data_IF_864229190646
#
_entry.id   IF_864229190646
#
_cell.length_a   1.000
_cell.length_b   1.000
_cell.length_c   1.000
_cell.angle_alpha   90.00
_cell.angle_beta   90.00
_cell.angle_gamma   90.00
#
_symmetry.space_group_name_H-M   'P 1'
#
loop_
_entity.id
_entity.type
_entity.pdbx_description
1 polymer ?
#
# COMPACT_ATOMS: atom_id res chain seq x y z
N UNK A 1 3.71 8.72 3.13
CA UNK A 1 3.10 10.11 2.90
C UNK A 1 2.83 10.70 2.01
N UNK A 2 4.00 11.19 1.65
CA UNK A 2 4.01 12.58 1.08
C UNK A 2 4.00 11.83 -0.10
N UNK A 3 4.30 10.62 -0.92
CA UNK A 3 4.19 10.01 -2.08
C UNK A 3 2.51 9.50 -2.75
N UNK A 4 2.11 9.50 -1.59
CA UNK A 4 0.48 9.31 -1.96
C UNK A 4 -0.05 10.57 -2.26
N UNK A 5 0.08 11.92 -2.31
CA UNK A 5 -0.27 12.74 -2.95
C UNK A 5 -0.15 13.34 -4.32
N UNK A 6 0.73 12.40 -4.90
CA UNK A 6 0.77 12.70 -6.10
C UNK A 6 -0.05 12.06 -7.29
N UNK A 7 0.08 13.04 -8.11
CA UNK A 7 -0.83 12.61 -9.48
C UNK A 7 -0.95 11.24 -10.15
N UNK A 8 0.51 10.96 -10.66
CA UNK A 8 1.32 9.76 -11.12
C UNK A 8 2.48 9.26 -9.52
N UNK A 9 1.79 8.49 -9.07
CA UNK A 9 2.45 8.05 -7.72
C UNK A 9 3.59 6.65 -8.33
N UNK A 10 3.46 7.02 -9.69
CA UNK A 10 4.70 5.48 -10.10
C UNK A 10 6.18 6.44 -10.22
N UNK A 11 5.95 7.78 -10.86
CA UNK A 11 6.34 8.24 -11.79
C UNK A 11 6.84 9.92 -10.87
N UNK A 12 7.24 9.45 -9.45
CA UNK A 12 8.21 10.66 -9.12
C UNK A 12 9.46 11.26 -9.46
N UNK A 13 9.81 12.21 -10.06
CA UNK A 13 10.73 12.74 -10.35
C UNK A 13 12.10 12.63 -9.25
N UNK A 14 13.25 12.34 -9.90
CA UNK A 14 14.64 12.44 -9.02
C UNK A 14 15.10 13.84 -8.21
N UNK A 15 14.73 15.14 -8.88
CA UNK A 15 14.44 16.30 -8.41
C UNK A 15 13.62 16.31 -7.08
N UNK A 16 12.57 15.90 -6.99
CA UNK A 16 11.54 16.06 -6.35
C UNK A 16 11.69 15.23 -5.15
N UNK A 17 11.86 14.10 -5.24
CA UNK A 17 12.29 13.22 -4.08
C UNK A 17 13.60 13.34 -3.29
N UNK A 18 14.77 14.38 -4.12
CA UNK A 18 15.89 14.30 -3.56
C UNK A 18 15.58 15.54 -2.52
N UNK A 19 14.73 16.73 -3.32
CA UNK A 19 14.10 18.18 -2.42
C UNK A 19 13.84 17.40 -1.38
N UNK A 20 12.37 16.15 -1.20
CA UNK A 20 11.92 16.28 -0.15
C UNK A 20 12.32 15.19 0.79
N UNK A 21 13.77 14.56 0.35
CA UNK A 21 14.78 13.70 1.21
C UNK A 21 15.78 14.75 2.22
N UNK A 22 15.95 15.84 1.34
CA UNK A 22 16.82 17.03 2.05
C UNK A 22 16.00 17.94 3.22
N UNK A 23 14.69 17.88 2.98
CA UNK A 23 13.56 18.73 3.50
C UNK A 23 13.45 17.92 4.78
N UNK A 24 13.26 16.24 5.04
CA UNK A 24 13.12 15.62 5.92
C UNK A 24 14.15 15.48 6.91
N UNK A 25 15.23 15.41 6.14
CA UNK A 25 16.35 14.77 6.66
C UNK A 25 16.77 15.97 7.79
N UNK A 26 17.15 17.05 7.18
CA UNK A 26 17.17 18.63 8.20
C UNK A 26 16.24 18.88 9.11
N UNK A 27 14.68 18.28 8.74
CA UNK A 27 14.00 18.86 10.16
C UNK A 27 14.21 17.86 11.56
N UNK A 28 14.64 16.33 10.63
CA UNK A 28 14.95 15.18 11.78
C UNK A 28 16.05 15.67 12.41
N UNK A 29 17.56 15.78 12.07
CA UNK A 29 18.55 15.62 12.08
C UNK A 29 19.54 16.92 11.83
N UNK A 30 19.77 17.70 12.82
CA UNK A 30 20.31 19.37 13.34
C UNK A 30 21.76 19.34 12.62
N UNK A 31 22.30 18.25 12.43
CA UNK A 31 24.26 18.04 11.83
C UNK A 31 23.81 17.28 10.70
N UNK A 32 22.80 16.92 9.64
CA UNK A 32 22.99 16.50 8.45
C UNK A 32 23.04 17.03 7.35
N UNK A 33 24.40 16.83 6.40
CA UNK A 33 24.83 17.72 5.66
C UNK A 33 23.70 17.23 4.37
N UNK A 34 22.78 17.94 4.18
CA UNK A 34 21.75 18.17 3.07
C UNK A 34 22.18 17.72 1.22
N UNK A 35 23.46 18.13 1.35
CA UNK A 35 24.37 18.73 0.16
C UNK A 35 24.35 16.84 -0.14
N UNK A 36 25.11 16.14 0.70
CA UNK A 36 24.85 14.64 0.19
C UNK A 36 24.01 13.90 0.01
N UNK A 37 22.92 14.36 -0.16
CA UNK A 37 21.41 13.90 -0.45
C UNK A 37 21.41 14.09 -2.18
N UNK A 38 22.02 12.83 -2.54
CA UNK A 38 21.91 13.13 -4.51
C UNK A 38 21.48 11.87 -5.26
N UNK A 39 20.92 11.78 -6.33
CA UNK A 39 20.70 10.55 -7.30
C UNK A 39 22.09 10.18 -7.03
N UNK A 40 22.18 8.07 -6.82
CA UNK A 40 22.59 7.20 -6.72
C UNK A 40 23.72 7.42 -5.33
N UNK A 41 22.97 8.08 -4.16
CA UNK A 41 23.89 8.00 -2.82
C UNK A 41 22.98 7.15 -2.60
N UNK A 42 23.47 6.25 -1.10
CA UNK A 42 22.95 5.59 -0.81
C UNK A 42 21.76 5.97 0.34
N UNK A 43 21.62 7.29 0.86
CA UNK A 43 19.65 7.61 1.34
C UNK A 43 18.93 7.15 -0.28
N UNK A 44 19.70 7.92 -0.83
CA UNK A 44 18.84 8.44 -2.16
C UNK A 44 18.08 6.96 -2.69
N UNK A 45 18.92 5.97 -3.26
CA UNK A 45 19.44 4.52 -3.91
C UNK A 45 17.73 3.78 -2.48
N UNK A 46 18.24 3.95 -1.23
CA UNK A 46 17.30 3.43 -0.06
C UNK A 46 15.75 3.92 0.00
N UNK A 47 15.46 5.12 -0.53
CA UNK A 47 14.47 5.93 -0.56
C UNK A 47 14.01 5.44 -1.41
N UNK A 48 14.18 5.00 -2.60
CA UNK A 48 13.82 4.55 -4.06
C UNK A 48 13.53 3.06 -3.59
N UNK A 49 14.33 2.44 -2.88
CA UNK A 49 14.09 0.92 -2.62
C UNK A 49 12.73 0.76 -2.18
N UNK A 50 12.38 2.19 -1.05
CA UNK A 50 11.11 2.26 -0.51
C UNK A 50 10.11 2.45 -0.91
N UNK A 51 10.19 2.77 -1.67
CA UNK A 51 9.47 3.59 -2.75
C UNK A 51 8.45 2.50 -3.66
N UNK A 52 9.69 1.71 -3.91
CA UNK A 52 9.17 0.52 -4.57
C UNK A 52 8.48 -0.49 -4.00
N UNK A 53 8.96 -0.64 -2.73
CA UNK A 53 8.17 -1.39 -1.40
C UNK A 53 6.63 -1.03 -1.72
N UNK A 54 6.60 0.03 -0.88
CA UNK A 54 5.33 0.65 -0.54
C UNK A 54 4.33 0.92 -1.51
N UNK A 55 4.49 0.76 -3.15
CA UNK A 55 4.29 0.54 -4.21
C UNK A 55 3.39 -1.32 -4.38
N UNK A 56 4.41 -2.08 -3.85
CA UNK A 56 4.05 -3.38 -4.10
C UNK A 56 3.49 -3.81 -2.56
N UNK A 57 3.42 -3.10 -2.39
CA UNK A 57 2.53 -3.48 -0.43
C UNK A 57 0.98 -3.06 -0.96
N UNK A 58 0.74 -2.17 -2.05
CA UNK A 58 -0.53 -2.35 -2.45
C UNK A 58 -0.94 -3.80 -2.98
N UNK A 59 -0.70 -4.17 -3.96
CA UNK A 59 -0.68 -5.45 -4.64
C UNK A 59 -0.96 -6.55 -3.69
N UNK A 60 0.26 -6.95 -3.50
CA UNK A 60 0.05 -7.79 -2.07
C UNK A 60 -0.96 -7.86 -0.90
N UNK A 61 -1.44 -6.42 -0.64
CA UNK A 61 -2.40 -6.21 0.08
C UNK A 61 -3.87 -6.58 -0.15
N UNK A 62 -3.93 -5.81 -1.08
CA UNK A 62 -5.27 -6.32 -2.02
C UNK A 62 -5.43 -7.56 -2.48
N UNK A 63 -4.44 -8.51 -2.49
CA UNK A 63 -4.57 -10.09 -2.74
C UNK A 63 -4.84 -10.95 -1.51
N UNK A 64 -4.57 -10.36 -0.54
CA UNK A 64 -4.94 -11.01 0.57
C UNK A 64 -6.47 -10.70 1.06
N UNK A 65 -6.94 -9.10 1.29
CA UNK A 65 -8.19 -8.68 1.00
C UNK A 65 -9.28 -9.42 0.38
N UNK A 66 -8.96 -9.07 -0.80
CA UNK A 66 -9.85 -9.92 -1.78
C UNK A 66 -9.95 -11.57 -1.61
N UNK A 67 -8.80 -12.16 -1.04
CA UNK A 67 -8.51 -13.66 -1.19
C UNK A 67 -9.57 -14.01 0.60
N UNK A 68 -9.61 -13.18 1.37
CA UNK A 68 -9.92 -13.25 2.97
C UNK A 68 -11.65 -13.04 2.58
N UNK A 69 -11.84 -12.20 1.81
CA UNK A 69 -13.59 -12.01 1.59
C UNK A 69 -14.33 -13.32 1.07
N UNK A 70 -13.34 -13.52 -0.64
CA UNK A 70 -13.50 -15.10 -1.12
C UNK A 70 -13.65 -15.74 0.06
N UNK A 71 -13.65 -16.01 1.18
CA UNK A 71 -13.64 -17.17 2.19
C UNK A 71 -14.73 -16.91 3.12
N UNK A 72 -15.29 -15.98 3.37
CA UNK A 72 -16.55 -15.52 4.28
C UNK A 72 -17.43 -15.87 4.00
N UNK A 73 -17.79 -16.31 2.85
CA UNK A 73 -19.25 -17.00 2.74
C UNK A 73 -19.36 -18.71 3.01
N UNK A 74 -19.98 -18.96 4.37
CA UNK A 74 -19.73 -20.17 4.65
C UNK A 74 -20.95 -21.02 4.21
N UNK A 75 -21.60 -20.85 3.37
CA UNK A 75 -23.20 -21.60 3.60
C UNK A 75 -22.89 -22.85 2.21
N UNK A 76 -21.54 -22.77 1.48
CA UNK A 76 -21.74 -23.87 0.66
C UNK A 76 -20.18 -24.60 0.20
N UNK A 77 -20.10 -26.19 0.07
CA UNK A 77 -18.89 -26.74 -0.47
C UNK A 77 -17.68 -26.01 -1.13
N UNK A 78 -16.65 -25.98 -0.34
CA UNK A 78 -15.62 -25.31 -1.48
C UNK A 78 -15.91 -24.48 -2.46
N UNK A 79 -15.52 -23.03 -2.21
CA UNK A 79 -15.99 -22.36 -3.26
C UNK A 79 -15.24 -22.71 -4.38
N UNK A 80 -16.27 -23.28 -5.45
CA UNK A 80 -15.60 -23.93 -6.59
C UNK A 80 -15.15 -22.72 -7.65
N UNK A 81 -14.09 -23.04 -8.10
CA UNK A 81 -13.58 -21.71 -9.65
C UNK A 81 -14.80 -20.93 -10.39
N UNK A 82 -15.57 -21.62 -10.59
CA UNK A 82 -17.05 -21.13 -11.13
C UNK A 82 -17.40 -19.96 -10.29
N UNK A 83 -17.86 -20.44 -8.81
CA UNK A 83 -18.47 -19.45 -7.93
C UNK A 83 -17.53 -18.04 -7.58
N UNK A 84 -16.23 -17.86 -7.90
CA UNK A 84 -15.18 -17.57 -7.53
C UNK A 84 -15.59 -16.29 -8.99
N UNK A 85 -15.22 -16.97 -9.71
CA UNK A 85 -14.90 -16.53 -10.82
C UNK A 85 -16.14 -15.80 -11.20
N UNK A 86 -17.83 -15.80 -10.96
CA UNK A 86 -18.92 -15.01 -10.80
C UNK A 86 -18.92 -14.32 -9.78
N UNK A 87 -18.26 -14.21 -8.30
CA UNK A 87 -18.26 -13.39 -7.40
C UNK A 87 -17.53 -11.84 -7.99
N UNK A 88 -16.35 -12.60 -8.63
CA UNK A 88 -15.46 -11.21 -9.37
C UNK A 88 -15.37 -10.72 -10.67
N UNK A 89 -16.59 -11.21 -11.15
CA UNK A 89 -17.42 -10.54 -12.50
C UNK A 89 -18.45 -9.82 -11.75
N UNK A 90 -19.14 -10.11 -11.15
CA UNK A 90 -20.01 -9.09 -10.20
C UNK A 90 -19.48 -7.71 -10.06
N UNK A 91 -18.10 -7.84 -9.41
CA UNK A 91 -17.22 -6.75 -9.01
C UNK A 91 -16.79 -6.02 -9.92
N UNK A 92 -16.51 -6.81 -10.63
CA UNK A 92 -16.06 -5.90 -12.41
C UNK A 92 -16.96 -5.40 -13.49
N UNK A 93 -17.93 -6.37 -13.93
CA UNK A 93 -18.28 -6.42 -14.86
C UNK A 93 -19.42 -5.41 -15.00
N UNK A 94 -19.96 -4.81 -13.85
CA UNK A 94 -20.73 -3.41 -13.37
C UNK A 94 -19.91 -2.05 -13.61
N UNK A 95 -20.69 -1.03 -12.86
CA UNK A 95 -19.77 -0.06 -12.40
C UNK A 95 -18.25 0.17 -11.59
N UNK A 96 -18.03 -1.03 -11.40
CA UNK A 96 -16.71 -1.64 -10.74
C UNK A 96 -17.39 -1.56 -9.02
N UNK A 97 -18.27 -2.24 -8.67
CA UNK A 97 -18.72 -2.10 -7.35
C UNK A 97 -17.89 -2.27 -6.10
N UNK A 98 -16.84 -2.96 -6.81
CA UNK A 98 -16.09 -2.84 -5.48
C UNK A 98 -15.13 -1.36 -4.86
N UNK A 99 -15.75 -0.62 -5.92
CA UNK A 99 -15.64 1.43 -5.51
C UNK A 99 -16.25 1.52 -4.22
N UNK A 100 -17.16 1.27 -4.30
CA UNK A 100 -18.99 1.69 -3.83
C UNK A 100 -18.69 1.32 -2.70
N UNK A 101 -19.60 2.09 -1.52
CA UNK A 101 -19.88 1.53 -0.13
C UNK A 101 -21.03 0.91 -0.75
N UNK A 102 -21.22 -0.24 0.54
CA UNK A 102 -21.76 -1.89 0.18
C UNK A 102 -22.24 -2.29 -1.28
N UNK A 103 -21.16 -2.05 -1.68
CA UNK A 103 -20.97 -2.30 -3.36
C UNK A 103 -22.03 -2.03 -4.20
N UNK A 104 -22.84 -0.87 -3.50
CA UNK A 104 -24.13 -0.27 -4.31
C UNK A 104 -23.35 1.07 -5.06
N UNK A 105 -23.55 0.51 -6.84
CA UNK A 105 -23.15 2.09 -7.43
C UNK A 105 -24.32 3.09 -7.99
N UNK A 106 -25.07 2.55 -7.21
CA UNK A 106 -26.53 3.91 -7.32
C UNK A 106 -25.89 5.23 -7.08
N UNK A 107 -25.63 5.26 -6.22
CA UNK A 107 -24.89 6.78 -5.13
C UNK A 107 -23.86 6.69 -5.78
N UNK A 108 -23.27 7.64 -6.20
CA UNK A 108 -22.04 8.00 -6.80
C UNK A 108 -21.29 8.99 -5.89
N UNK A 109 -22.26 9.56 -4.88
CA UNK A 109 -21.58 10.33 -4.04
C UNK A 109 -20.16 9.20 -2.48
N UNK A 110 -20.76 8.00 -2.83
CA UNK A 110 -20.03 6.76 -1.92
C UNK A 110 -19.26 6.35 -2.85
N UNK A 111 -18.53 6.57 -3.78
CA UNK A 111 -17.78 6.26 -4.63
C UNK A 111 -16.46 6.45 -4.23
N UNK A 112 -15.39 4.98 -3.86
CA UNK A 112 -14.24 4.69 -3.08
C UNK A 112 -14.36 5.00 -2.05
N UNK A 113 -15.68 4.47 -1.15
CA UNK A 113 -16.11 4.48 0.18
C UNK A 113 -16.11 3.02 0.63
N UNK A 114 -15.67 2.20 -0.44
CA UNK A 114 -16.17 0.94 -0.09
C UNK A 114 -15.13 0.11 0.85
N UNK A 115 -15.33 -1.20 1.30
CA UNK A 115 -14.81 -1.34 2.49
C UNK A 115 -13.49 -1.92 1.68
N UNK A 116 -13.30 -2.62 0.77
CA UNK A 116 -12.31 -3.09 0.15
C UNK A 116 -10.85 -1.95 0.05
N UNK A 117 -11.60 -0.46 -0.62
CA UNK A 117 -10.79 0.74 -0.46
C UNK A 117 -10.56 1.24 0.83
N UNK A 118 -11.13 1.40 1.50
CA UNK A 118 -10.65 1.68 3.15
C UNK A 118 -10.24 0.68 3.57
N UNK A 119 -10.12 -0.65 3.72
CA UNK A 119 -9.15 -1.11 4.47
C UNK A 119 -8.02 -1.23 3.46
N UNK A 120 -7.53 -1.62 2.45
CA UNK A 120 -6.61 -1.46 1.60
C UNK A 120 -5.54 -0.18 2.20
N UNK A 121 -6.55 1.34 2.10
CA UNK A 121 -5.96 2.06 2.50
C UNK A 121 -5.85 2.52 3.78
N UNK A 122 -6.41 2.11 4.61
CA UNK A 122 -5.95 1.98 6.05
C UNK A 122 -4.96 1.12 6.36
N UNK A 123 -4.72 0.03 5.59
CA UNK A 123 -3.40 -1.09 6.08
C UNK A 123 -2.13 -0.62 4.87
N UNK A 124 -2.02 -0.12 3.71
CA UNK A 124 -0.94 -0.28 2.77
C UNK A 124 -0.38 1.14 3.04
N UNK A 125 -1.20 2.37 3.35
CA UNK A 125 -0.75 3.74 3.50
C UNK A 125 -0.97 4.33 4.76
N UNK A 126 -1.98 4.63 5.59
CA UNK A 126 -2.41 5.11 6.76
C UNK A 126 -1.94 4.36 7.82
N UNK A 127 -1.63 3.17 8.22
CA UNK A 127 -0.75 2.44 9.18
C UNK A 127 0.72 2.70 9.20
N UNK A 128 1.31 2.61 8.01
CA UNK A 128 2.93 3.16 8.00
C UNK A 128 2.97 4.01 8.62
N UNK A 129 2.23 5.28 8.26
CA UNK A 129 2.14 6.78 8.75
C UNK A 129 1.66 7.49 10.00
N UNK A 130 1.39 6.15 10.62
CA UNK A 130 0.84 6.40 12.10
C UNK A 130 2.69 6.85 13.16
N UNK A 131 2.74 7.98 13.87
CA UNK A 131 3.36 8.29 14.62
C UNK A 131 4.34 8.83 13.62
N UNK A 132 4.32 9.19 12.39
CA UNK A 132 5.10 10.24 12.18
C UNK A 132 4.83 11.57 12.18
N UNK A 133 6.22 12.39 12.16
CA UNK A 133 6.01 13.51 12.98
C UNK A 133 5.84 14.67 11.69
N UNK A 134 4.94 15.76 11.90
CA UNK A 134 4.64 16.41 11.01
C UNK A 134 6.23 17.30 10.79
N UNK A 135 6.38 17.51 9.21
CA UNK A 135 7.68 18.34 8.08
C UNK A 135 6.57 19.49 8.05
N UNK A 136 6.58 20.35 8.25
CA UNK A 136 6.19 21.82 7.66
C UNK A 136 6.73 21.85 6.12
N UNK A 137 7.97 21.91 5.79
CA UNK A 137 8.55 21.95 4.72
C UNK A 137 7.78 21.22 3.43
N UNK A 138 7.14 20.02 4.01
CA UNK A 138 6.22 19.26 3.20
C UNK A 138 5.24 19.54 3.14
N UNK A 139 4.28 20.08 3.75
CA UNK A 139 3.06 20.57 3.50
C UNK A 139 1.96 19.49 4.47
N UNK A 140 3.38 18.43 5.16
CA UNK A 140 2.21 17.09 5.58
C UNK A 140 1.40 17.25 6.16
N UNK A 141 0.97 18.25 7.46
CA UNK A 141 -0.01 18.34 8.09
C UNK A 141 -1.60 18.42 7.11
N UNK A 142 -1.13 19.34 6.34
CA UNK A 142 -2.77 19.63 4.90
C UNK A 142 -3.13 18.17 4.43
N UNK A 143 -1.64 17.80 3.68
CA UNK A 143 -1.70 16.45 3.16
C UNK A 143 -2.11 15.22 4.31
N UNK A 144 -1.88 15.16 4.75
CA UNK A 144 -2.87 14.15 5.88
C UNK A 144 -4.27 13.94 5.79
N UNK A 145 -4.73 15.22 5.51
CA UNK A 145 -6.23 15.74 5.59
C UNK A 145 -7.39 15.28 4.30
N UNK A 146 -6.24 15.50 3.22
CA UNK A 146 -6.87 15.20 1.79
C UNK A 146 -6.07 15.10 0.63
N UNK A 147 -4.36 14.87 0.83
CA UNK A 147 -3.73 14.96 -0.66
C UNK A 147 -3.47 13.56 -0.40
N UNK A 148 -4.22 12.56 -0.80
CA UNK A 148 -4.31 11.02 -0.30
C UNK A 148 -4.63 10.55 -2.28
N UNK A 149 -5.19 11.30 -3.37
CA UNK A 149 -5.38 10.97 -4.08
C UNK A 149 -4.96 9.90 -5.13
N UNK A 150 -3.38 10.07 -4.87
CA UNK A 150 -2.17 8.88 -5.69
C UNK A 150 -2.33 7.52 -5.11
N UNK A 151 -2.35 7.81 -3.53
CA UNK A 151 -2.75 6.75 -2.71
C UNK A 151 -3.78 5.89 -2.71
N UNK A 152 -4.73 6.48 -2.89
CA UNK A 152 -6.69 6.05 -3.38
C UNK A 152 -6.54 4.93 -5.03
N UNK A 153 -5.98 5.97 -5.82
CA UNK A 153 -5.32 5.59 -7.26
C UNK A 153 -5.06 3.85 -7.28
N UNK A 154 -3.88 4.27 -6.53
CA UNK A 154 -3.30 2.69 -6.05
C UNK A 154 -4.23 1.89 -5.40
N UNK A 155 -5.14 2.33 -4.35
CA UNK A 155 -5.90 1.43 -4.00
C UNK A 155 -6.77 0.58 -5.13
N UNK A 156 -7.86 1.58 -5.66
CA UNK A 156 -8.19 1.18 -6.76
C UNK A 156 -7.83 0.15 -8.17
N UNK A 157 -6.72 0.75 -8.65
CA UNK A 157 -5.58 0.18 -9.38
C UNK A 157 -5.52 -1.83 -8.78
N UNK A 158 -5.07 -1.44 -7.63
CA UNK A 158 -4.18 -2.86 -6.79
C UNK A 158 -5.66 -3.76 -6.30
N UNK A 159 -7.07 -3.34 -6.00
CA UNK A 159 -8.06 -4.38 -5.94
C UNK A 159 -8.38 -4.72 -7.46
N UNK A 160 -8.63 -3.66 -8.30
CA UNK A 160 -9.13 -4.30 -9.68
C UNK A 160 -8.07 -5.49 -10.33
N UNK A 161 -6.61 -5.24 -9.57
CA UNK A 161 -5.66 -6.31 -10.02
C UNK A 161 -6.16 -7.59 -9.40
N UNK A 162 -6.23 -7.40 -8.39
CA UNK A 162 -6.71 -8.34 -7.38
C UNK A 162 -7.73 -9.38 -7.99
N UNK A 163 -8.89 -8.85 -8.13
CA UNK A 163 -10.10 -9.07 -8.48
C UNK A 163 -9.71 -9.75 -9.91
N UNK A 164 -9.34 -9.24 -10.47
CA UNK A 164 -8.83 -9.96 -12.23
C UNK A 164 -7.41 -11.32 -12.04
N UNK A 165 -6.91 -11.27 -11.19
CA UNK A 165 -6.08 -12.48 -10.74
C UNK A 165 -6.89 -13.52 -10.03
N UNK A 166 -7.89 -13.60 -9.37
CA UNK A 166 -8.90 -13.98 -8.82
C UNK A 166 -10.06 -14.77 -10.13
N UNK A 167 -10.65 -13.75 -10.46
CA UNK A 167 -11.96 -13.99 -12.17
C UNK A 167 -11.36 -14.91 -12.66
N UNK A 168 -9.49 -14.84 -13.18
CA UNK A 168 -8.93 -15.62 -14.18
C UNK A 168 -8.29 -16.92 -13.78
N UNK A 169 -8.49 -17.11 -12.43
CA UNK A 169 -8.08 -18.46 -11.84
C UNK A 169 -6.39 -18.32 -12.01
N UNK A 170 -5.71 -16.85 -11.95
CA UNK A 170 -4.36 -16.76 -11.71
C UNK A 170 -4.01 -16.54 -10.17
N UNK A 171 -4.58 -16.84 -9.52
CA UNK A 171 -4.64 -16.97 -7.99
C UNK A 171 -5.68 -17.71 -7.42
N UNK A 172 -5.25 -18.81 -6.75
CA UNK A 172 -6.28 -20.07 -5.73
C UNK A 172 -6.30 -19.12 -4.50
N UNK A 173 -7.59 -19.45 -3.63
CA UNK A 173 -7.62 -18.69 -2.59
C UNK A 173 -7.22 -19.55 -1.39
N UNK A 174 -6.97 -20.77 -1.55
CA UNK A 174 -6.45 -21.74 -0.70
C UNK A 174 -5.13 -21.50 -0.31
N UNK A 175 -4.08 -21.07 -1.76
CA UNK A 175 -2.60 -20.80 -1.58
C UNK A 175 -2.39 -19.68 -0.57
N UNK A 176 -3.23 -18.75 -0.37
CA UNK A 176 -3.45 -17.35 0.39
C UNK A 176 -3.68 -17.21 1.48
N UNK A 177 -3.96 -19.11 1.76
CA UNK A 177 -4.71 -18.51 3.39
C UNK A 177 -4.04 -20.32 4.19
N UNK A 178 -3.25 -21.13 3.48
CA UNK A 178 -2.33 -22.16 3.71
C UNK A 178 -1.49 -22.23 4.67
N UNK A 179 -1.47 -20.79 5.97
CA UNK A 179 -0.12 -20.69 6.99
C UNK A 179 -0.53 -20.11 8.03
N UNK A 180 -1.04 -21.32 8.68
CA UNK A 180 -1.14 -21.30 10.25
C UNK A 180 0.20 -20.97 11.08
N UNK A 181 0.26 -19.74 11.43
CA UNK A 181 1.14 -19.47 11.91
C UNK A 181 2.52 -18.95 11.77
N UNK A 182 2.59 -18.43 10.13
CA UNK A 182 3.64 -18.01 9.38
C UNK A 182 3.19 -16.47 8.78
N UNK A 183 3.26 -15.04 9.37
CA UNK A 183 3.38 -13.77 8.68
C UNK A 183 2.84 -14.78 6.66
N UNK A 184 1.56 -14.62 6.50
CA UNK A 184 0.65 -15.05 4.86
C UNK A 184 1.36 -13.94 4.29
N UNK A 185 2.55 -14.13 3.60
CA UNK A 185 2.91 -13.48 2.50
C UNK A 185 2.43 -13.71 1.43
N UNK A 186 1.17 -12.75 0.57
CA UNK A 186 0.46 -13.04 -0.34
C UNK A 186 1.62 -13.11 -1.31
N UNK A 187 1.75 -14.04 -2.54
CA UNK A 187 2.64 -14.73 -2.82
C UNK A 187 2.24 -14.37 -4.64
N UNK A 188 2.41 -13.31 -5.05
CA UNK A 188 2.30 -12.97 -6.64
C UNK A 188 2.17 -14.22 -7.34
N UNK A 189 1.23 -14.48 -8.26
CA UNK A 189 1.56 -15.33 -9.08
C UNK A 189 2.46 -15.83 -10.17
N UNK A 190 2.90 -16.51 -10.13
CA UNK A 190 4.21 -17.10 -11.36
C UNK A 190 3.31 -17.44 -12.59
N UNK A 191 3.94 -16.64 -13.70
CA UNK A 191 3.67 -17.36 -14.77
C UNK A 191 4.76 -17.47 -15.74
N UNK A 192 4.18 -18.74 -16.59
CA UNK A 192 5.84 -19.34 -17.42
C UNK A 192 6.26 -18.18 -18.38
N UNK A 193 7.15 -17.19 -18.78
CA UNK A 193 7.88 -16.67 -19.33
C UNK A 193 7.59 -17.55 -20.85
N UNK A 194 7.04 -17.23 -22.01
CA UNK A 194 6.96 -18.01 -23.20
C UNK A 194 8.51 -17.95 -23.83
N UNK A 195 9.39 -16.97 -23.65
CA UNK A 195 10.54 -16.68 -24.44
C UNK A 195 11.50 -17.33 -23.51
N UNK A 196 11.77 -17.33 -22.63
CA UNK A 196 12.65 -17.82 -21.68
C UNK A 196 12.65 -19.09 -20.90
N UNK A 197 11.21 -19.80 -20.95
CA UNK A 197 10.77 -20.69 -20.49
C UNK A 197 10.72 -20.86 -18.67
N UNK A 198 11.10 -20.10 -18.31
CA UNK A 198 11.32 -19.50 -16.98
C UNK A 198 10.09 -19.01 -16.26
N UNK A 199 9.23 -19.55 -15.03
CA UNK A 199 8.69 -19.00 -14.31
C UNK A 199 8.53 -17.42 -13.85
N UNK A 200 8.25 -16.02 -13.96
CA UNK A 200 8.15 -15.25 -13.63
C UNK A 200 6.68 -14.78 -13.59
N UNK A 201 6.91 -13.94 -12.04
CA UNK A 201 5.91 -12.77 -11.74
C UNK A 201 5.74 -12.04 -11.76
N UNK A 202 6.79 -11.54 -13.21
CA UNK A 202 6.61 -9.89 -13.75
C UNK A 202 5.35 -9.66 -14.30
N UNK A 203 5.07 -10.69 -14.96
CA UNK A 203 3.78 -10.52 -16.02
C UNK A 203 2.58 -10.44 -14.96
N UNK A 204 2.43 -10.77 -14.14
CA UNK A 204 1.15 -10.54 -13.04
C UNK A 204 1.51 -9.37 -11.56
N UNK A 205 2.63 -8.92 -11.42
CA UNK A 205 2.90 -8.12 -10.43
C UNK A 205 1.90 -6.68 -10.64
N UNK A 206 2.09 -5.91 -9.41
CA UNK A 206 1.33 -4.60 -9.37
C UNK A 206 2.50 -3.84 -9.38
N UNK A 207 2.41 -3.49 -10.89
CA UNK A 207 3.74 -2.29 -11.50
C UNK A 207 2.82 -1.55 -12.20
N UNK A 208 4.55 -0.82 -12.53
CA UNK A 208 3.95 0.61 -13.17
C UNK A 208 3.49 0.41 -14.64
N UNK A 209 4.49 -0.94 -15.14
CA UNK A 209 4.19 -1.30 -16.51
C UNK A 209 3.08 -1.69 -17.38
N UNK A 210 2.55 -2.74 -15.77
CA UNK A 210 1.25 -3.24 -15.62
C UNK A 210 0.16 -2.67 -15.81
N UNK A 211 0.09 -1.60 -14.21
CA UNK A 211 -1.14 -0.86 -13.97
C UNK A 211 -0.68 0.20 -13.54
N UNK A 212 0.27 1.00 -14.20
CA UNK A 212 0.83 2.54 -14.25
C UNK A 212 -0.48 3.11 -14.98
N UNK A 213 -1.22 3.04 -15.89
CA UNK A 213 -2.22 2.93 -17.09
C UNK A 213 -3.76 3.25 -15.97
N UNK A 214 -4.14 1.92 -15.87
CA UNK A 214 -4.89 2.00 -14.27
C UNK A 214 -5.01 2.93 -13.64
N UNK A 215 -4.01 2.88 -13.03
CA UNK A 215 -3.44 3.89 -11.54
C UNK A 215 -4.02 5.30 -12.09
N UNK A 216 -3.73 5.71 -13.31
CA UNK A 216 -3.85 6.93 -13.77
C UNK A 216 -5.16 7.42 -14.26
N UNK A 217 -5.33 6.73 -14.80
CA UNK A 217 -7.41 6.69 -15.52
C UNK A 217 -8.30 6.85 -13.97
N UNK A 218 -7.75 6.18 -12.68
CA UNK A 218 -8.64 6.17 -11.55
C UNK A 218 -8.22 7.73 -10.81
N UNK A 219 -6.78 7.95 -10.76
CA UNK A 219 -6.53 9.19 -10.21
C UNK A 219 -7.34 10.47 -11.17
N UNK A 220 -7.61 10.11 -12.24
CA UNK A 220 -8.71 11.29 -13.37
C UNK A 220 -9.76 11.06 -12.91
N UNK A 221 -10.08 10.18 -12.19
CA UNK A 221 -11.04 10.37 -11.43
C UNK A 221 -11.71 10.90 -10.30
N UNK A 222 -10.87 10.29 -9.35
CA UNK A 222 -10.75 10.83 -7.98
C UNK A 222 -10.61 12.20 -7.88
N UNK A 223 -9.52 12.74 -8.77
CA UNK A 223 -9.52 14.47 -8.90
C UNK A 223 -10.69 15.20 -8.90
N UNK A 224 -11.74 14.21 -9.80
CA UNK A 224 -12.79 15.39 -9.78
C UNK A 224 -14.00 15.56 -8.39
N UNK A 225 -12.92 14.33 -7.22
CA UNK A 225 -13.83 14.50 -6.02
C UNK A 225 -13.02 15.55 -4.92
N UNK A 226 -14.13 16.98 -4.17
CA UNK A 226 -13.60 17.66 -4.06
C UNK A 226 -12.79 17.40 -2.48
N UNK A 227 -12.17 18.84 -1.60
CA UNK A 227 -11.54 18.23 -0.89
C UNK A 227 -12.32 17.77 0.36
N UNK A 228 -13.53 17.39 0.82
CA UNK A 228 -14.26 17.47 1.71
C UNK A 228 -14.43 15.60 1.77
N UNK A 229 -15.08 15.09 0.77
CA UNK A 229 -15.07 13.86 0.37
C UNK A 229 -13.73 13.03 0.52
N UNK A 230 -12.69 13.56 0.46
CA UNK A 230 -11.38 12.95 0.42
C UNK A 230 -10.81 13.35 1.87
N UNK A 231 -11.17 14.12 2.90
CA UNK A 231 -10.91 14.20 4.16
C UNK A 231 -12.10 13.12 5.27
N UNK A 232 -13.66 12.99 4.41
CA UNK A 232 -14.21 11.93 4.46
C UNK A 232 -13.47 10.56 4.85
N UNK A 233 -13.31 10.35 3.29
CA UNK A 233 -12.57 8.87 3.08
C UNK A 233 -11.46 8.75 4.61
N UNK A 234 -10.87 9.69 4.45
CA UNK A 234 -9.71 9.61 5.17
C UNK A 234 -10.04 9.43 6.73
N UNK A 235 -10.81 9.76 6.79
CA UNK A 235 -11.24 9.16 8.29
C UNK A 235 -12.39 8.20 8.54
N UNK A 236 -12.78 7.65 7.52
CA UNK A 236 -13.57 6.29 7.45
C UNK A 236 -12.46 5.33 7.43
N UNK A 237 -11.17 5.40 6.87
CA UNK A 237 -10.01 4.51 6.96
C UNK A 237 -9.60 4.50 8.24
N UNK A 238 -9.13 6.16 8.66
CA UNK A 238 -8.57 5.89 10.32
C UNK A 238 -9.29 4.96 11.48
N UNK A 239 -10.13 4.82 11.06
CA UNK A 239 -10.81 4.21 12.31
C UNK A 239 -11.06 2.77 12.26
N UNK A 240 -9.90 2.52 11.49
CA UNK A 240 -9.67 0.78 10.81
C UNK A 240 -8.35 0.53 11.26
N UNK A 241 -7.85 1.98 11.64
CA UNK A 241 -6.39 1.39 11.73
C UNK A 241 -6.01 1.46 13.54
N UNK A 242 -6.68 1.59 13.92
CA UNK A 242 -7.27 2.42 15.73
C UNK A 242 -6.97 0.66 16.23
N UNK A 243 -5.96 0.28 16.89
CA UNK A 243 -5.98 -1.26 17.22
C UNK A 243 -7.11 -0.94 18.83
N UNK A 244 -7.89 -1.82 18.87
CA UNK A 244 -8.74 -2.48 19.89
C UNK A 244 -7.67 -2.65 20.93
N UNK A 245 -7.66 -1.74 22.14
CA UNK A 245 -6.49 -2.17 23.00
C UNK A 245 -7.11 -3.17 24.32
N UNK A 246 -7.01 -4.21 24.41
CA UNK A 246 -6.86 -5.31 25.22
C UNK A 246 -5.99 -6.35 24.33
N UNK A 247 -4.80 -6.99 24.85
CA UNK A 247 -4.73 -7.70 26.28
C UNK A 247 -3.14 -7.45 26.33
N UNK A 248 -2.04 -7.28 27.72
CA UNK A 248 -1.48 -7.52 27.78
C UNK A 248 -0.67 -8.62 28.41
N UNK A 249 0.39 -9.70 28.18
CA UNK A 249 1.19 -10.07 28.92
C UNK A 249 1.95 -10.89 28.35
N UNK A 250 3.57 -10.46 28.16
CA UNK A 250 4.57 -10.29 29.30
C UNK A 250 4.96 -11.62 29.54
N UNK A 251 6.47 -11.40 29.21
CA UNK A 251 7.09 -12.78 29.27
C UNK A 251 8.58 -13.29 27.98
N UNK A 252 9.29 -11.96 28.02
CA UNK A 252 10.84 -11.92 27.29
C UNK A 252 11.79 -12.55 28.43
N UNK A 253 12.81 -13.20 28.00
CA UNK A 253 13.96 -13.70 29.06
C UNK A 253 15.23 -13.40 28.01
N UNK A 254 16.80 -13.14 28.21
CA UNK A 254 17.60 -12.55 27.29
C UNK A 254 18.46 -13.43 27.30
N UNK A 255 19.25 -13.16 25.81
CA UNK A 255 20.74 -13.69 25.80
C UNK A 255 21.40 -13.10 24.67
N UNK A 256 22.50 -12.61 24.76
CA UNK A 256 23.11 -11.67 23.88
C UNK A 256 23.74 -10.72 23.49
N UNK A 257 24.17 -10.12 24.80
CA UNK A 257 25.07 -9.38 24.80
C UNK A 257 26.58 -9.61 24.30
N UNK A 258 26.44 -9.06 23.49
CA UNK A 258 28.27 -8.59 23.43
C UNK A 258 28.29 -8.16 21.48
N UNK A 259 27.86 -7.58 21.33
CA UNK A 259 28.39 -6.43 20.00
C UNK A 259 27.90 -4.76 20.14
N UNK A 260 28.36 -4.43 21.34
CA UNK A 260 27.84 -2.89 21.97
C UNK A 260 28.51 -1.92 21.59
N UNK A 261 29.76 -1.74 21.44
CA UNK A 261 30.16 -0.31 20.75
C UNK A 261 30.62 -0.29 19.82
N UNK A 262 30.44 -0.69 18.39
CA UNK A 262 30.95 -0.30 17.31
C UNK A 262 29.73 -0.17 16.51
N UNK A 263 27.99 -0.10 16.69
CA UNK A 263 26.96 0.13 16.11
C UNK A 263 26.34 1.62 16.65
N UNK A 264 26.51 2.38 17.58
CA UNK A 264 25.95 3.41 18.24
C UNK A 264 25.32 4.40 17.45
N UNK A 265 26.46 4.77 16.38
CA UNK A 265 26.12 5.72 16.12
C UNK A 265 25.29 5.40 14.10
N UNK A 266 25.05 4.14 14.25
CA UNK A 266 24.31 4.01 12.76
C UNK A 266 22.90 3.35 12.77
N UNK A 267 22.72 3.21 14.21
CA UNK A 267 21.44 2.41 14.87
C UNK A 267 20.51 3.92 14.75
N UNK A 268 20.76 4.77 15.06
CA UNK A 268 19.83 5.93 15.72
C UNK A 268 19.85 6.05 14.25
N UNK A 269 20.86 6.59 13.30
CA UNK A 269 20.48 7.27 11.61
C UNK A 269 19.63 5.92 11.05
N UNK A 270 19.96 4.70 11.22
CA UNK A 270 19.08 3.56 10.58
C UNK A 270 17.71 3.50 11.03
N UNK A 271 17.25 4.05 12.05
CA UNK A 271 16.03 4.00 12.77
C UNK A 271 15.33 5.15 12.49
N UNK A 272 16.34 6.69 12.27
CA UNK A 272 15.49 7.75 11.95
C UNK A 272 15.75 7.67 10.26
N UNK A 273 16.52 7.09 9.43
CA UNK A 273 15.71 6.88 8.41
C UNK A 273 14.74 6.09 8.24
N UNK A 274 14.67 5.06 8.90
CA UNK A 274 12.80 4.06 8.57
C UNK A 274 11.81 4.75 8.92
N UNK A 275 12.25 6.34 9.82
CA UNK A 275 10.82 7.43 10.15
C UNK A 275 11.10 8.13 9.20
N UNK A 276 11.98 8.50 8.69
CA UNK A 276 12.20 8.94 7.33
C UNK A 276 11.70 8.80 6.19
N UNK A 277 12.05 7.57 6.30
CA UNK A 277 11.01 7.24 4.81
C UNK A 277 9.38 6.10 4.90
N UNK A 278 9.11 6.70 5.88
CA UNK A 278 7.46 6.14 6.43
C UNK A 278 6.55 7.84 5.88
N UNK A 279 7.46 8.37 6.02
CA UNK A 279 7.10 10.11 5.51
C UNK A 279 7.26 10.28 3.84
N UNK A 280 7.96 9.72 3.35
CA UNK A 280 7.80 9.29 1.93
C UNK A 280 6.44 8.55 1.34
#
# INVERSE_FOLDING_TARGET
>A
MWAGSFADPWAIPDLELMTALRIITTSLVSDFDSHAVCPGTPTFVLATQRLGLWRSNFGSTAIALIAHFLVLDPDDDAWSTAAVRRTCNELIDGPLSFLYQDLDATNPAHTYQSHFILQLFAHAHLRPCIGCPDIPGLGTNAMKKYAVRGALSLCAAALEHAIRLFQRGEVQVDDQMSTHGMRATAKTPLKLNKVSGKESSSALAFSEQNWGTSTRDYHASISKCNNAAMSEIVAMAHTLVIPSMETLDDGSSPGDLMDEFYFAVNTDLRQSICEILCML
#
